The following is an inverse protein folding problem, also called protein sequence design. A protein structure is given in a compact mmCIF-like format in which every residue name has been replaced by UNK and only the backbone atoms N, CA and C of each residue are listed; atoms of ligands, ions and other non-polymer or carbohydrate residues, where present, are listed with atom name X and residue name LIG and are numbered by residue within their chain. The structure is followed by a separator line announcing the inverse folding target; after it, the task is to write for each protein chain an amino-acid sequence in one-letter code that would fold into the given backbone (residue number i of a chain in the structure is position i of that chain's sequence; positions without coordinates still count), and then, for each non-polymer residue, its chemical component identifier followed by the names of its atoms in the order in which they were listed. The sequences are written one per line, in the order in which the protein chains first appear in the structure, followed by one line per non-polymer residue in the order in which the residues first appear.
data_IF_390375730726
#
_entry.id   IF_390375730726
#
_cell.length_a   1.000
_cell.length_b   1.000
_cell.length_c   1.000
_cell.angle_alpha   90.00
_cell.angle_beta   90.00
_cell.angle_gamma   90.00
#
_symmetry.space_group_name_H-M   'P 1'
#
loop_
_entity.id
_entity.type
_entity.pdbx_description
1 polymer ?
#
# COMPACT_ATOMS: atom_id res chain seq x y z
N UNK A 1 3.96 10.39 16.85
CA UNK A 1 4.51 9.65 17.01
C UNK A 1 4.54 8.58 16.01
N UNK A 2 5.89 7.82 14.99
CA UNK A 2 5.90 7.21 13.58
C UNK A 2 5.58 5.54 14.51
N UNK A 3 4.52 4.98 13.76
CA UNK A 3 4.37 3.98 14.27
C UNK A 3 5.32 2.60 13.10
N UNK A 4 5.02 1.86 13.39
CA UNK A 4 5.78 0.60 12.31
C UNK A 4 4.60 -0.04 11.93
N UNK A 5 4.14 -0.66 10.40
CA UNK A 5 2.88 -1.50 10.44
C UNK A 5 3.19 -2.36 9.09
N UNK A 6 3.18 -4.07 9.34
CA UNK A 6 2.77 -4.62 8.61
C UNK A 6 1.66 -4.86 7.77
N UNK A 7 1.45 -4.85 6.11
CA UNK A 7 0.62 -4.80 5.26
C UNK A 7 1.26 -6.15 3.94
N UNK A 8 0.13 -7.27 4.54
CA UNK A 8 0.27 -7.99 3.38
C UNK A 8 -1.04 -7.85 2.26
N UNK A 9 -0.59 -7.45 1.14
CA UNK A 9 -1.40 -7.65 0.08
C UNK A 9 -1.14 -8.93 -0.96
N UNK A 10 -2.59 -9.71 -0.47
CA UNK A 10 -2.63 -10.64 -1.84
C UNK A 10 -3.38 -10.30 -3.25
N UNK A 11 -2.49 -10.51 -4.13
CA UNK A 11 -3.37 -9.81 -5.79
C UNK A 11 -4.07 -11.19 -6.28
N UNK A 12 -5.08 -10.66 -6.76
CA UNK A 12 -5.77 -11.98 -7.70
C UNK A 12 -5.11 -12.03 -8.87
N UNK A 13 -5.48 -13.09 -9.64
CA UNK A 13 -4.89 -13.83 -10.61
C UNK A 13 -5.24 -12.85 -11.85
N UNK A 14 -3.97 -13.03 -12.66
CA UNK A 14 -3.91 -12.11 -13.72
C UNK A 14 -2.16 -11.45 -13.99
N UNK A 15 -1.83 -11.65 -14.98
CA UNK A 15 -0.85 -11.20 -15.08
C UNK A 15 -0.46 -9.87 -15.45
N UNK A 16 -1.42 -9.16 -15.51
CA UNK A 16 -1.00 -7.45 -15.34
C UNK A 16 -1.00 -6.71 -13.80
N UNK A 17 -2.22 -7.80 -13.14
CA UNK A 17 -2.69 -7.43 -11.71
C UNK A 17 -1.31 -6.53 -10.53
N UNK A 18 -0.11 -7.49 -10.84
CA UNK A 18 1.09 -6.89 -10.07
C UNK A 18 1.51 -5.53 -10.50
N UNK A 19 2.21 -5.38 -12.25
CA UNK A 19 2.70 -4.58 -12.52
C UNK A 19 1.59 -3.07 -12.41
N UNK A 20 0.21 -3.22 -12.73
CA UNK A 20 -0.80 -2.23 -12.60
C UNK A 20 -0.38 -1.86 -10.56
N UNK A 21 -0.91 -2.55 -9.68
CA UNK A 21 -0.66 -2.50 -9.05
C UNK A 21 0.34 -1.19 -8.11
N UNK A 22 1.70 -2.11 -8.99
CA UNK A 22 3.02 -1.70 -8.39
C UNK A 22 2.83 0.28 -9.40
N UNK A 23 2.60 0.24 -10.39
CA UNK A 23 2.87 1.48 -10.90
C UNK A 23 1.68 2.19 -10.09
N UNK A 24 0.65 1.73 -9.90
CA UNK A 24 -0.01 2.79 -9.07
C UNK A 24 1.20 3.35 -7.87
N UNK A 25 1.29 2.34 -6.81
CA UNK A 25 2.34 2.80 -6.12
C UNK A 25 3.09 3.68 -6.19
N UNK A 26 4.17 3.61 -7.10
CA UNK A 26 4.89 4.29 -7.87
C UNK A 26 4.57 5.48 -8.25
N UNK A 27 3.22 5.67 -8.84
CA UNK A 27 2.87 6.89 -9.34
C UNK A 27 2.53 8.14 -7.94
N UNK A 28 2.47 9.65 -8.64
CA UNK A 28 2.51 10.70 -8.13
C UNK A 28 1.03 10.75 -7.49
N UNK A 29 -0.13 10.07 -8.02
CA UNK A 29 -1.38 9.84 -7.46
C UNK A 29 -1.41 8.75 -6.24
N UNK A 30 -0.43 7.99 -6.30
CA UNK A 30 -0.37 6.86 -5.00
C UNK A 30 0.83 7.04 -4.00
N UNK A 31 1.33 8.15 -3.97
CA UNK A 31 2.57 8.62 -3.34
C UNK A 31 1.31 9.79 -2.78
N UNK A 32 1.30 10.38 -3.02
CA UNK A 32 0.05 11.53 -2.32
C UNK A 32 -0.55 11.25 -1.38
N UNK A 33 -1.41 10.12 -2.07
CA UNK A 33 -2.82 9.36 -1.32
C UNK A 33 -2.47 8.86 0.25
N UNK A 34 -1.32 8.00 -0.31
CA UNK A 34 -0.56 7.28 1.21
C UNK A 34 0.22 8.23 2.24
N UNK A 35 0.74 9.05 1.35
CA UNK A 35 1.31 11.08 2.48
C UNK A 35 0.47 11.10 3.30
N UNK A 36 -1.02 11.19 3.35
CA UNK A 36 -1.73 11.68 4.18
C UNK A 36 -1.84 11.10 5.67
N UNK A 37 -1.37 9.44 5.69
CA UNK A 37 -1.16 8.49 6.63
C UNK A 37 0.06 8.08 6.93
N UNK A 38 1.00 8.19 5.96
CA UNK A 38 2.73 7.44 6.00
C UNK A 38 3.87 7.97 5.40
N UNK A 39 4.30 7.55 5.39
CA UNK A 39 6.08 8.28 5.19
C UNK A 39 6.23 7.14 3.65
N UNK A 40 5.72 6.94 2.53
CA UNK A 40 6.16 6.51 1.39
C UNK A 40 7.30 5.89 1.25
N UNK A 41 8.02 7.13 1.26
CA UNK A 41 9.54 6.79 1.11
C UNK A 41 10.13 6.23 1.54
N UNK A 42 9.97 6.03 2.97
CA UNK A 42 10.62 5.20 3.92
C UNK A 42 10.05 3.49 3.95
N UNK A 43 8.92 3.47 3.25
CA UNK A 43 8.38 2.30 2.99
C UNK A 43 8.99 0.86 2.38
N UNK A 44 9.50 0.24 3.44
CA UNK A 44 10.31 -1.07 2.47
C UNK A 44 9.04 -2.30 2.21
N UNK A 45 9.23 -2.62 0.85
CA UNK A 45 8.66 -4.13 0.10
C UNK A 45 9.72 -5.12 -0.11
N UNK A 46 8.75 -6.33 -0.08
CA UNK A 46 8.94 -7.62 -0.55
C UNK A 46 7.98 -7.96 -1.58
N UNK A 47 8.64 -8.97 -2.13
CA UNK A 47 7.07 -9.96 -3.18
C UNK A 47 7.53 -11.16 -3.19
N UNK A 48 6.80 -12.11 -3.29
CA UNK A 48 6.37 -13.60 -3.79
C UNK A 48 7.28 -13.97 -4.80
N UNK A 49 7.89 -14.94 -5.02
CA UNK A 49 8.85 -15.28 -6.28
C UNK A 49 7.84 -15.05 -7.45
N UNK A 50 6.35 -15.94 -7.26
CA UNK A 50 5.37 -15.71 -8.50
C UNK A 50 4.62 -14.49 -8.77
N UNK A 51 4.76 -13.55 -8.16
CA UNK A 51 4.26 -12.17 -7.56
C UNK A 51 2.79 -11.83 -7.00
N UNK A 52 2.20 -13.22 -6.76
CA UNK A 52 1.14 -13.10 -6.26
C UNK A 52 0.70 -12.37 -4.81
N UNK A 53 1.59 -11.66 -4.06
CA UNK A 53 1.98 -11.27 -3.00
C UNK A 53 3.06 -10.42 -2.87
N UNK A 54 2.44 -9.14 -2.18
CA UNK A 54 3.25 -8.22 -1.69
C UNK A 54 3.34 -7.87 0.08
N UNK A 55 4.44 -7.84 0.47
CA UNK A 55 4.79 -7.57 2.20
C UNK A 55 5.14 -6.21 2.17
N UNK A 56 4.49 -5.62 3.06
CA UNK A 56 5.04 -3.70 3.17
C UNK A 56 5.36 -3.16 4.59
N UNK A 57 6.52 -2.80 4.91
CA UNK A 57 6.72 -2.52 6.12
C UNK A 57 6.26 -0.78 6.63
N UNK A 58 5.38 0.00 6.78
CA UNK A 58 5.14 0.92 5.97
C UNK A 58 5.24 1.70 7.46
N UNK A 59 5.74 2.93 7.49
CA UNK A 59 5.56 4.03 8.35
C UNK A 59 4.75 4.93 8.83
N UNK A 60 4.02 4.62 10.13
CA UNK A 60 2.70 5.57 9.66
C UNK A 60 3.08 6.80 10.65
N UNK A 61 2.32 7.84 10.20
CA UNK A 61 2.19 8.62 11.02
C UNK A 61 0.77 9.02 11.09
N UNK A 62 -0.35 8.53 10.55
CA UNK A 62 -1.84 8.21 11.62
C UNK A 62 -2.73 6.71 11.34
N UNK A 63 -2.39 6.32 12.04
CA UNK A 63 -2.84 5.06 12.75
C UNK A 63 -4.59 4.44 12.14
N UNK A 64 -5.01 5.50 12.69
CA UNK A 64 -6.70 5.13 11.97
C UNK A 64 -7.11 5.60 10.68
N UNK A 65 -5.90 6.60 10.35
CA UNK A 65 -6.76 6.51 8.86
C UNK A 65 -6.26 5.87 8.16
N UNK A 66 -4.59 5.30 8.20
CA UNK A 66 -4.37 4.36 7.35
C UNK A 66 -5.19 2.68 7.65
N UNK A 67 -6.07 2.12 8.93
CA UNK A 67 -6.77 1.00 8.55
C UNK A 67 -7.76 1.35 8.14
N UNK A 68 -8.25 2.66 8.09
CA UNK A 68 -9.60 3.12 7.42
C UNK A 68 -9.12 2.84 6.06
N UNK A 69 -8.09 3.46 5.22
CA UNK A 69 -7.42 3.38 4.05
C UNK A 69 -7.41 2.17 3.77
N UNK A 70 -6.64 1.11 4.38
CA UNK A 70 -6.39 0.00 3.87
C UNK A 70 -7.58 -1.29 4.29
N UNK A 71 -8.92 -0.87 4.82
CA UNK A 71 -10.30 -1.48 4.69
C UNK A 71 -10.90 -1.34 3.78
N UNK A 72 -10.54 -0.67 3.16
CA UNK A 72 -11.67 -0.62 1.15
C UNK A 72 -12.91 -0.04 1.82
N UNK A 73 -12.99 0.91 2.62
CA UNK A 73 -14.21 1.37 3.57
C UNK A 73 -14.16 3.43 2.97
N UNK A 74 -13.03 3.39 2.40
CA UNK A 74 -12.76 4.95 1.80
C UNK A 74 -13.72 5.35 0.75
N UNK A 75 -14.63 6.76 1.02
CA UNK A 75 -15.48 6.49 0.07
C UNK A 75 -14.70 7.22 -1.18
N UNK A 76 -13.59 7.35 -1.28
CA UNK A 76 -13.11 7.72 -2.48
C UNK A 76 -12.68 6.71 -3.44
N UNK A 77 -13.02 5.43 -2.72
CA UNK A 77 -13.10 4.23 -3.94
C UNK A 77 -14.06 4.16 -4.73
N UNK A 78 -14.34 4.39 -5.70
CA UNK A 78 -15.85 4.36 -6.79
C UNK A 78 -15.07 3.01 -7.56
#
# INVERSE_FOLDING_TARGET
MEKEMLALVKLKEGDDKFPKFMGWMQSDEGMTERGKFAIPSKTIGTVTPDKSAVMFKVFVTDKDGMMDFVSGKNPAIK
#
